data_IF_451503373028
#
_entry.id   IF_451503373028
#
_cell.length_a   1.000
_cell.length_b   1.000
_cell.length_c   1.000
_cell.angle_alpha   90.00
_cell.angle_beta   90.00
_cell.angle_gamma   90.00
#
_symmetry.space_group_name_H-M   'P 1'
#
loop_
_entity.id
_entity.type
_entity.pdbx_description
1 polymer ?
#
# COMPACT_ATOMS: atom_id res chain seq x y z
N UNK A 1 -20.58 25.74 -4.95
CA UNK A 1 -20.60 24.92 -5.16
C UNK A 1 -19.95 23.94 -4.17
N UNK A 2 -21.16 22.29 -4.51
CA UNK A 2 -20.44 21.42 -3.08
C UNK A 2 -19.29 20.89 -3.68
N UNK A 3 -18.04 20.62 -2.45
CA UNK A 3 -18.34 18.93 -2.62
C UNK A 3 -16.78 18.42 -1.58
N UNK A 4 -16.98 17.47 -0.74
CA UNK A 4 -15.80 16.99 -0.01
C UNK A 4 -15.96 17.59 1.41
N UNK A 5 -16.59 16.27 2.49
CA UNK A 5 -16.34 16.36 3.58
C UNK A 5 -14.64 16.25 3.93
N UNK A 6 -13.92 17.40 4.61
CA UNK A 6 -12.49 17.34 4.44
C UNK A 6 -12.85 16.93 6.25
N UNK A 7 -12.49 15.53 6.19
CA UNK A 7 -11.97 15.35 7.11
C UNK A 7 -10.80 15.40 8.10
N UNK A 8 -11.13 16.38 9.29
CA UNK A 8 -9.56 17.08 10.00
C UNK A 8 -8.95 15.60 9.95
N UNK A 9 -7.92 16.41 9.21
CA UNK A 9 -6.58 15.80 9.83
C UNK A 9 -5.83 15.51 10.91
N UNK A 10 -5.79 14.70 11.74
CA UNK A 10 -5.58 14.19 13.16
C UNK A 10 -3.72 13.95 12.50
N UNK A 11 -2.91 14.40 13.29
CA UNK A 11 -1.35 14.15 13.30
C UNK A 11 -1.00 12.75 13.40
N UNK A 12 -0.69 12.18 12.53
CA UNK A 12 -0.24 10.94 13.01
C UNK A 12 -1.17 9.82 12.51
N UNK A 13 -2.30 10.27 11.35
CA UNK A 13 -3.35 9.30 11.05
C UNK A 13 -2.86 9.02 9.50
N UNK A 14 -2.85 7.89 8.80
CA UNK A 14 -2.72 7.85 7.37
C UNK A 14 -3.94 7.94 6.73
N UNK A 15 -3.69 8.91 5.46
CA UNK A 15 -4.41 9.28 4.70
C UNK A 15 -5.16 8.19 3.84
N UNK A 16 -4.57 7.12 3.85
CA UNK A 16 -4.54 6.52 2.38
C UNK A 16 -5.00 4.95 3.24
N UNK A 17 -4.71 4.39 4.35
CA UNK A 17 -5.04 2.89 4.99
C UNK A 17 -5.75 3.17 6.00
N UNK A 18 -6.44 2.21 6.40
CA UNK A 18 -7.36 2.20 7.53
C UNK A 18 -6.87 1.74 9.05
N UNK A 19 -5.46 1.44 8.74
CA UNK A 19 -4.33 1.57 9.99
C UNK A 19 -2.96 2.21 9.82
N UNK A 20 -2.56 2.42 10.70
CA UNK A 20 -0.98 2.45 10.87
C UNK A 20 -0.32 1.30 10.18
N UNK A 21 0.80 1.60 9.59
CA UNK A 21 2.01 0.78 9.19
C UNK A 21 2.83 0.44 10.66
N UNK A 22 3.08 -0.93 10.39
CA UNK A 22 3.83 -1.72 11.33
C UNK A 22 5.03 -2.28 10.94
N UNK A 23 5.90 -2.39 11.20
CA UNK A 23 7.03 -2.74 10.99
C UNK A 23 7.10 -4.47 10.76
N UNK A 24 6.71 -5.09 9.76
CA UNK A 24 6.97 -6.72 9.12
C UNK A 24 8.00 -6.91 8.34
N UNK A 25 8.84 -8.08 8.81
CA UNK A 25 9.58 -9.08 8.20
C UNK A 25 9.21 -10.28 6.73
N UNK A 26 9.61 -9.98 6.02
CA UNK A 26 9.45 -11.02 4.80
C UNK A 26 10.99 -11.27 4.16
N UNK A 27 10.70 -12.61 3.85
CA UNK A 27 12.03 -12.97 3.39
C UNK A 27 11.47 -13.05 1.61
N UNK A 28 12.34 -12.66 0.75
CA UNK A 28 12.15 -12.90 -0.60
C UNK A 28 13.33 -13.03 -0.68
N UNK A 29 13.34 -13.92 -2.09
CA UNK A 29 14.22 -14.26 -3.21
C UNK A 29 15.12 -12.74 -3.92
N UNK A 30 16.06 -12.64 -4.19
CA UNK A 30 16.90 -11.20 -4.64
C UNK A 30 15.65 -10.85 -6.15
N UNK A 31 15.67 -11.63 -6.66
CA UNK A 31 14.75 -11.77 -7.97
C UNK A 31 13.48 -11.27 -7.94
N UNK A 32 12.84 -11.64 -6.59
CA UNK A 32 11.06 -10.77 -6.26
C UNK A 32 11.38 -9.67 -5.67
N UNK A 33 12.70 -9.50 -5.69
CA UNK A 33 12.66 -8.11 -4.22
C UNK A 33 13.15 -7.00 -5.23
N UNK A 34 13.91 -7.60 -6.49
CA UNK A 34 14.33 -6.55 -7.51
C UNK A 34 12.73 -6.06 -8.55
N UNK A 35 12.28 -7.23 -8.69
CA UNK A 35 11.02 -6.98 -9.51
C UNK A 35 9.94 -6.23 -8.51
N UNK A 36 9.49 -6.37 -7.09
CA UNK A 36 9.14 -5.38 -6.56
C UNK A 36 9.47 -3.70 -6.80
N UNK A 37 10.98 -3.81 -6.47
CA UNK A 37 11.54 -2.32 -6.38
C UNK A 37 11.24 -1.75 -8.27
N UNK A 38 11.57 -2.59 -9.02
CA UNK A 38 10.87 -2.15 -10.37
C UNK A 38 9.71 -1.57 -10.40
N UNK A 39 8.31 -2.58 -10.16
CA UNK A 39 7.14 -2.07 -10.02
C UNK A 39 7.03 -1.05 -9.69
N UNK A 40 7.45 -0.82 -8.16
CA UNK A 40 7.10 0.34 -7.42
C UNK A 40 7.68 1.84 -7.68
N UNK A 41 8.56 1.62 -8.40
CA UNK A 41 8.83 2.70 -9.45
C UNK A 41 7.99 3.39 -10.34
N UNK A 42 8.02 2.16 -11.24
CA UNK A 42 6.82 2.40 -12.41
C UNK A 42 5.70 3.13 -11.53
N UNK A 43 5.13 2.80 -10.71
CA UNK A 43 3.79 3.35 -10.28
C UNK A 43 4.21 4.40 -9.43
N UNK A 44 5.21 4.35 -9.17
CA UNK A 44 5.74 6.06 -8.48
C UNK A 44 4.75 5.69 -7.31
N UNK A 45 4.73 4.17 -6.40
CA UNK A 45 5.03 3.86 -5.08
C UNK A 45 6.16 3.25 -4.44
N UNK A 46 6.48 3.09 -2.49
CA UNK A 46 7.04 2.38 -2.31
C UNK A 46 6.81 0.90 -2.62
N UNK A 47 7.84 0.45 -2.58
CA UNK A 47 7.95 -1.26 -2.26
C UNK A 47 7.21 -1.75 -1.11
N UNK A 48 6.88 -0.87 -0.04
CA UNK A 48 5.76 -1.71 1.06
C UNK A 48 4.50 -1.53 0.29
N UNK A 49 4.06 -0.23 -0.22
CA UNK A 49 2.71 0.10 -0.71
C UNK A 49 2.37 -1.02 -1.59
N UNK A 50 3.03 -1.21 -3.06
CA UNK A 50 3.38 -1.89 -3.86
C UNK A 50 2.64 -3.42 -3.51
N UNK A 51 3.35 -4.02 -2.47
CA UNK A 51 2.76 -5.29 -2.09
C UNK A 51 1.66 -4.98 -1.36
N UNK A 52 1.35 -4.00 -0.60
CA UNK A 52 0.13 -4.26 0.05
C UNK A 52 -1.03 -4.06 -0.57
N UNK A 53 -1.10 -3.17 -1.64
CA UNK A 53 -1.97 -3.17 -3.31
C UNK A 53 -1.77 -4.46 -3.79
N UNK A 54 -1.21 -5.33 -4.07
CA UNK A 54 -1.40 -6.76 -4.41
C UNK A 54 -1.81 -7.51 -3.71
N UNK A 55 -1.89 -7.21 -2.31
CA UNK A 55 -2.27 -8.31 -1.03
C UNK A 55 -4.00 -7.92 -1.07
N UNK A 56 -4.12 -6.53 -1.42
CA UNK A 56 -5.30 -6.06 -1.49
C UNK A 56 -6.08 -6.59 -2.81
N UNK A 57 -5.49 -6.16 -3.82
CA UNK A 57 -6.60 -6.94 -4.63
C UNK A 57 -6.29 -8.83 -4.74
N UNK A 58 -5.55 -9.25 -4.03
CA UNK A 58 -5.85 -10.37 -4.02
C UNK A 58 -6.83 -10.96 -2.79
N UNK A 59 -7.09 -10.32 -2.15
CA UNK A 59 -8.02 -10.21 -0.81
C UNK A 59 -9.38 -9.86 -1.83
N UNK A 60 -9.82 -9.36 -2.81
CA UNK A 60 -11.18 -8.80 -3.39
C UNK A 60 -11.14 -10.09 -4.36
N UNK A 61 -9.96 -10.66 -5.16
CA UNK A 61 -10.22 -11.96 -6.11
C UNK A 61 -10.99 -13.07 -4.83
N UNK A 62 -10.19 -13.16 -3.39
CA UNK A 62 -10.74 -13.92 -3.29
C UNK A 62 -12.44 -14.52 -2.41
N UNK A 63 -12.64 -12.75 -2.22
CA UNK A 63 -13.90 -12.49 -1.74
C UNK A 63 -15.24 -12.61 -2.51
N UNK A 64 -14.77 -12.48 -4.05
CA UNK A 64 -15.75 -12.79 -4.94
C UNK A 64 -16.61 -14.27 -5.23
#
# INVERSE_FOLDING_TARGET
MSTGKGKKRVKNQPALHQELKKQHGIFLTNTAWYFVCEQAIKEKTSASEYIEALIQEKRRETTG
#
